data_IF_091892244958
#
_entry.id   IF_091892244958
#
_cell.length_a   1.000
_cell.length_b   1.000
_cell.length_c   1.000
_cell.angle_alpha   90.00
_cell.angle_beta   90.00
_cell.angle_gamma   90.00
#
_symmetry.space_group_name_H-M   'P 1'
#
loop_
_entity.id
_entity.type
_entity.pdbx_description
1 polymer ?
#
# COMPACT_ATOMS: atom_id res chain seq x y z
N UNK A 1 -40.93 35.01 -26.54
CA UNK A 1 -39.26 34.38 -26.92
C UNK A 1 -38.54 35.72 -26.55
N UNK A 2 -37.25 35.11 -26.16
CA UNK A 2 -35.92 36.31 -25.98
C UNK A 2 -35.02 35.15 -26.45
N UNK A 3 -33.60 35.80 -26.77
CA UNK A 3 -32.59 34.68 -27.44
C UNK A 3 -32.05 34.28 -27.03
N UNK A 4 -31.12 33.21 -27.66
CA UNK A 4 -30.29 32.17 -27.62
C UNK A 4 -29.14 32.81 -26.71
N UNK A 5 -28.38 32.26 -26.06
CA UNK A 5 -26.72 32.02 -26.05
C UNK A 5 -25.84 33.08 -24.74
N UNK A 6 -26.06 32.73 -23.84
CA UNK A 6 -24.19 32.43 -22.87
C UNK A 6 -24.30 31.72 -22.14
N UNK A 7 -23.34 30.33 -22.80
CA UNK A 7 -23.05 29.25 -22.14
C UNK A 7 -21.41 29.95 -21.21
N UNK A 8 -21.33 30.24 -20.23
CA UNK A 8 -20.10 30.22 -19.80
C UNK A 8 -18.92 29.54 -19.83
N UNK A 9 -17.95 29.85 -20.59
CA UNK A 9 -17.27 29.27 -21.58
C UNK A 9 -15.97 28.76 -20.04
N UNK A 10 -15.76 28.95 -18.97
CA UNK A 10 -15.10 28.20 -18.18
C UNK A 10 -15.53 26.87 -17.36
N UNK A 11 -16.23 26.29 -18.03
CA UNK A 11 -16.52 24.61 -17.77
C UNK A 11 -15.27 23.77 -18.28
N UNK A 12 -14.50 23.74 -17.50
CA UNK A 12 -13.39 23.15 -18.04
C UNK A 12 -13.91 21.30 -17.61
N UNK A 13 -14.17 21.51 -18.75
CA UNK A 13 -14.56 19.60 -19.12
C UNK A 13 -13.28 19.21 -19.37
N UNK A 14 -13.05 18.01 -17.73
CA UNK A 14 -12.47 17.39 -17.78
C UNK A 14 -12.56 15.91 -18.38
N UNK A 15 -11.90 16.01 -19.99
CA UNK A 15 -11.51 15.19 -20.56
C UNK A 15 -11.51 13.87 -20.35
N UNK A 16 -12.16 12.73 -19.98
CA UNK A 16 -11.69 11.41 -19.75
C UNK A 16 -10.31 10.84 -20.19
N UNK A 17 -9.02 10.82 -20.00
CA UNK A 17 -8.54 10.69 -21.11
C UNK A 17 -8.06 9.30 -21.28
N UNK A 18 -8.50 9.17 -22.53
CA UNK A 18 -8.55 8.08 -23.47
C UNK A 18 -7.14 7.32 -23.42
N UNK A 19 -6.69 6.25 -22.53
CA UNK A 19 -6.18 5.63 -22.65
C UNK A 19 -6.12 4.55 -23.58
N UNK A 20 -5.09 5.13 -24.69
CA UNK A 20 -5.38 4.48 -26.37
C UNK A 20 -4.71 2.93 -25.79
N UNK A 21 -5.66 2.12 -26.40
CA UNK A 21 -5.52 0.45 -26.35
C UNK A 21 -3.82 0.32 -26.54
N UNK A 22 -3.16 1.13 -27.54
CA UNK A 22 -1.67 0.93 -27.52
C UNK A 22 -0.89 1.72 -26.22
N UNK A 23 -1.41 1.61 -24.32
CA UNK A 23 -0.69 1.81 -23.74
C UNK A 23 -0.62 0.36 -22.98
N UNK A 24 -1.23 -0.18 -23.21
CA UNK A 24 -1.52 -1.31 -22.18
C UNK A 24 -1.05 -2.91 -22.87
N UNK A 25 -0.15 -2.18 -24.05
CA UNK A 25 1.14 -3.16 -24.83
C UNK A 25 2.44 -2.17 -24.56
N UNK A 26 2.13 -1.43 -23.67
CA UNK A 26 3.44 -1.32 -23.04
C UNK A 26 4.21 -2.00 -22.20
N UNK A 27 5.60 -2.62 -22.63
CA UNK A 27 5.99 -3.40 -21.68
C UNK A 27 6.69 -2.87 -20.57
N UNK A 28 5.71 -3.63 -19.16
CA UNK A 28 6.39 -3.04 -17.87
C UNK A 28 7.60 -2.56 -17.87
N UNK A 29 8.27 -1.55 -17.21
CA UNK A 29 9.54 -1.18 -17.39
C UNK A 29 10.29 -2.42 -16.61
N UNK A 30 10.89 -2.77 -16.47
CA UNK A 30 12.06 -3.30 -15.75
C UNK A 30 12.33 -2.94 -14.46
N UNK A 31 12.31 -3.83 -14.04
CA UNK A 31 12.27 -3.38 -11.96
C UNK A 31 14.18 -2.99 -12.30
N UNK A 32 14.13 -1.84 -11.55
CA UNK A 32 15.13 -0.92 -11.42
C UNK A 32 16.03 -2.29 -10.45
N UNK A 33 17.87 -2.83 -10.69
CA UNK A 33 19.06 -3.37 -10.18
C UNK A 33 17.96 -3.30 -8.26
N UNK A 34 18.36 -4.69 -7.95
CA UNK A 34 17.79 -5.19 -6.12
C UNK A 34 19.34 -4.10 -5.78
N UNK A 35 18.16 -3.59 -4.48
CA UNK A 35 19.31 -2.18 -3.80
C UNK A 35 20.11 -3.55 -3.12
N UNK A 36 21.51 -2.59 -3.09
CA UNK A 36 22.80 -3.09 -2.20
C UNK A 36 22.19 -3.19 -0.77
N UNK A 37 23.42 -4.37 -0.08
CA UNK A 37 23.11 -4.71 1.43
C UNK A 37 23.70 -3.12 1.88
N UNK A 38 22.94 -3.18 3.22
CA UNK A 38 23.14 -1.89 4.13
C UNK A 38 24.72 -1.38 4.42
N UNK A 39 25.67 -2.57 4.72
CA UNK A 39 26.80 -2.51 4.46
C UNK A 39 27.43 -1.93 3.43
N UNK A 40 27.14 -2.48 2.39
CA UNK A 40 27.81 -1.97 1.43
C UNK A 40 27.62 -0.54 0.52
N UNK A 41 26.57 -0.30 0.97
CA UNK A 41 25.96 0.76 0.73
C UNK A 41 26.93 2.49 0.70
N UNK A 42 27.37 3.18 0.00
CA UNK A 42 27.81 4.49 0.00
C UNK A 42 27.18 5.04 0.92
N UNK A 43 27.49 5.54 2.03
CA UNK A 43 27.38 6.22 3.49
C UNK A 43 27.63 7.98 3.34
N UNK A 44 26.74 9.15 3.28
CA UNK A 44 26.60 10.27 3.62
C UNK A 44 25.90 10.61 4.71
N UNK A 45 26.64 11.51 5.58
CA UNK A 45 25.95 11.79 6.84
C UNK A 45 25.00 12.76 6.85
N UNK A 46 23.96 11.94 7.31
CA UNK A 46 22.28 13.10 7.52
C UNK A 46 22.65 14.17 8.10
N UNK A 47 22.24 15.14 8.05
CA UNK A 47 21.74 16.64 8.69
C UNK A 47 20.75 15.77 9.83
N UNK A 48 20.86 16.32 10.80
CA UNK A 48 19.91 16.46 12.16
C UNK A 48 18.71 16.95 11.45
N UNK A 49 17.69 15.74 11.95
CA UNK A 49 15.73 16.29 11.74
C UNK A 49 15.60 17.01 12.74
N UNK A 50 15.19 18.40 12.32
CA UNK A 50 14.08 19.05 13.38
C UNK A 50 12.96 18.58 13.66
N UNK A 51 12.31 18.58 12.86
CA UNK A 51 10.74 17.38 12.90
C UNK A 51 10.45 16.38 13.82
N UNK A 52 9.77 15.86 14.24
CA UNK A 52 9.23 14.81 15.42
C UNK A 52 8.72 14.24 13.90
N UNK A 53 8.74 13.11 13.41
CA UNK A 53 7.60 11.92 12.77
C UNK A 53 7.20 11.27 13.23
N UNK A 54 5.76 11.02 12.77
CA UNK A 54 5.33 9.51 13.88
C UNK A 54 5.40 8.44 12.73
N UNK A 55 5.44 8.33 11.13
CA UNK A 55 5.61 7.53 10.15
C UNK A 55 6.82 7.70 9.44
N UNK A 56 7.58 6.60 9.56
CA UNK A 56 9.17 6.62 8.84
C UNK A 56 8.38 5.70 7.39
N UNK A 57 9.56 6.65 6.59
CA UNK A 57 9.67 5.84 5.18
C UNK A 57 11.04 4.72 5.47
N UNK A 58 10.62 3.78 4.47
CA UNK A 58 11.74 2.72 4.26
C UNK A 58 13.46 3.72 3.94
N UNK A 59 13.24 4.67 3.49
CA UNK A 59 14.31 5.94 3.06
C UNK A 59 14.97 6.21 4.62
N UNK A 60 13.97 6.48 5.86
CA UNK A 60 14.54 7.41 7.12
C UNK A 60 15.01 5.92 7.53
N UNK A 61 14.15 5.12 7.74
CA UNK A 61 14.75 3.81 8.34
C UNK A 61 15.94 3.16 8.14
N UNK A 62 16.48 3.20 6.69
CA UNK A 62 17.70 2.87 5.67
C UNK A 62 18.92 3.76 6.43
N UNK A 63 18.56 5.40 6.38
CA UNK A 63 19.43 6.34 6.46
C UNK A 63 19.78 6.46 7.90
N UNK A 64 18.84 6.09 8.89
CA UNK A 64 19.28 5.46 10.55
C UNK A 64 20.52 4.42 10.41
N UNK A 65 20.05 3.20 9.72
CA UNK A 65 20.70 2.36 10.32
C UNK A 65 22.47 2.58 9.59
N UNK A 66 22.41 3.15 8.20
CA UNK A 66 23.29 3.50 7.85
C UNK A 66 23.85 4.37 8.68
N UNK A 67 23.90 5.56 9.44
CA UNK A 67 24.61 6.15 10.22
C UNK A 67 25.08 4.91 11.16
N UNK A 68 24.08 4.23 11.79
CA UNK A 68 24.59 3.13 13.17
C UNK A 68 25.34 2.14 12.46
N UNK A 69 25.80 2.21 11.38
CA UNK A 69 26.71 1.04 11.03
C UNK A 69 27.87 2.08 10.53
N UNK A 70 28.01 2.83 9.80
CA UNK A 70 29.28 3.67 8.87
C UNK A 70 30.09 4.68 9.70
N UNK A 71 28.83 5.56 10.60
CA UNK A 71 29.29 6.84 11.04
C UNK A 71 30.69 6.59 12.12
N UNK A 72 31.29 7.24 12.27
CA UNK A 72 32.47 6.99 13.36
C UNK A 72 32.32 8.34 14.43
N UNK A 73 32.04 8.65 15.77
CA UNK A 73 32.56 9.35 16.04
C UNK A 73 33.65 9.60 17.37
N UNK A 74 34.55 10.55 17.00
CA UNK A 74 35.73 10.43 17.55
C UNK A 74 35.65 10.90 19.48
N UNK A 75 36.01 9.67 20.14
CA UNK A 75 35.81 9.62 21.92
C UNK A 75 36.66 8.99 22.43
N UNK A 76 38.35 9.13 22.60
CA UNK A 76 39.30 8.78 22.92
C UNK A 76 38.72 7.65 24.38
N UNK A 77 37.89 8.90 25.08
CA UNK A 77 37.72 8.19 26.63
C UNK A 77 36.41 7.25 26.21
N UNK A 78 36.31 6.38 25.23
CA UNK A 78 35.09 5.61 25.55
C UNK A 78 35.84 4.39 25.48
N UNK A 79 35.08 3.61 26.49
CA UNK A 79 35.22 2.02 26.67
C UNK A 79 35.69 1.13 25.04
N UNK A 80 34.64 1.30 24.03
CA UNK A 80 34.24 0.61 23.32
C UNK A 80 35.25 1.70 22.07
N UNK A 81 36.07 2.58 22.04
CA UNK A 81 36.99 3.30 20.92
C UNK A 81 37.75 2.15 20.82
N UNK A 82 38.02 2.07 19.24
CA UNK A 82 38.97 1.59 18.54
C UNK A 82 40.01 2.72 17.61
N UNK A 83 40.89 3.30 17.89
CA UNK A 83 41.76 4.12 17.64
C UNK A 83 41.52 5.56 18.42
N UNK A 84 41.27 5.67 19.09
CA UNK A 84 39.98 6.95 19.31
C UNK A 84 38.43 7.23 18.82
N UNK A 85 37.96 5.78 17.86
CA UNK A 85 37.08 6.35 17.27
C UNK A 85 35.77 5.32 17.74
N UNK A 86 34.44 5.58 17.78
CA UNK A 86 33.40 4.24 17.95
C UNK A 86 32.14 4.75 17.41
N UNK A 87 31.55 3.63 17.09
CA UNK A 87 30.33 3.45 16.46
C UNK A 87 29.36 4.83 17.91
N UNK A 88 28.24 5.36 16.56
CA UNK A 88 27.12 6.05 17.78
C UNK A 88 26.11 4.72 18.34
N UNK A 89 25.62 5.66 19.70
CA UNK A 89 24.89 4.73 20.14
C UNK A 89 23.51 5.03 19.37
N UNK A 90 22.23 4.34 19.55
CA UNK A 90 20.95 4.41 19.45
C UNK A 90 20.33 5.59 20.18
N UNK A 91 21.27 6.24 21.50
CA UNK A 91 20.70 7.49 22.24
C UNK A 91 20.66 8.73 21.01
N UNK A 92 22.36 8.68 20.62
CA UNK A 92 22.73 9.85 20.01
C UNK A 92 22.09 10.03 18.52
N UNK A 93 21.67 8.87 18.04
CA UNK A 93 20.91 8.97 16.51
C UNK A 93 19.42 9.02 16.64
N UNK A 94 18.84 8.53 17.81
CA UNK A 94 17.36 8.99 18.49
C UNK A 94 17.32 10.59 18.50
N UNK A 95 18.43 11.14 18.99
CA UNK A 95 18.36 12.69 19.30
C UNK A 95 18.63 13.28 17.68
N UNK A 96 19.65 12.67 16.74
CA UNK A 96 20.09 13.22 15.52
C UNK A 96 18.72 13.18 14.39
N UNK A 97 17.87 11.72 14.35
CA UNK A 97 16.38 11.42 13.93
C UNK A 97 15.31 11.97 14.55
N UNK A 98 14.94 11.71 15.83
CA UNK A 98 14.13 12.32 16.08
C UNK A 98 13.02 11.05 16.41
N UNK A 99 13.61 9.89 16.40
CA UNK A 99 12.58 9.08 16.19
C UNK A 99 13.17 7.94 17.78
N UNK A 100 11.64 7.85 18.46
CA UNK A 100 12.11 6.90 19.15
C UNK A 100 13.50 5.81 19.33
N UNK A 101 14.29 5.85 20.28
CA UNK A 101 15.24 4.48 20.26
C UNK A 101 14.65 2.96 20.67
N UNK A 102 13.34 3.04 21.03
CA UNK A 102 13.00 1.77 20.94
C UNK A 102 12.05 1.33 19.33
N UNK A 103 11.45 2.45 18.60
CA UNK A 103 11.48 1.75 17.20
C UNK A 103 12.76 1.77 16.50
N UNK A 104 14.15 2.08 16.85
CA UNK A 104 14.87 2.49 16.05
C UNK A 104 15.97 0.64 16.75
N UNK A 105 15.85 -0.17 18.30
CA UNK A 105 16.29 -0.90 18.28
C UNK A 105 15.19 -2.51 17.54
N UNK A 106 13.90 -1.76 17.17
CA UNK A 106 13.34 -3.11 16.46
C UNK A 106 13.57 -3.08 15.18
N UNK A 107 14.13 -1.98 14.43
CA UNK A 107 15.07 -1.78 13.24
C UNK A 107 16.18 -2.77 13.23
N UNK A 108 16.98 -2.21 14.26
CA UNK A 108 17.91 -2.79 13.89
C UNK A 108 18.33 -4.13 13.95
N UNK A 109 17.21 -4.55 14.91
CA UNK A 109 17.38 -6.25 15.20
C UNK A 109 16.58 -7.07 13.86
N UNK A 110 15.92 -6.32 12.90
CA UNK A 110 15.40 -6.67 11.95
C UNK A 110 16.00 -6.68 10.65
N UNK A 111 17.67 -5.85 10.70
CA UNK A 111 18.04 -5.14 9.57
C UNK A 111 18.52 -5.95 8.52
N UNK A 112 18.54 -7.58 8.94
CA UNK A 112 19.00 -8.28 7.76
C UNK A 112 17.76 -9.06 7.36
N UNK A 113 16.61 -9.20 7.70
CA UNK A 113 15.19 -9.46 7.61
C UNK A 113 14.91 -8.90 5.78
N UNK A 114 15.08 -9.49 4.86
CA UNK A 114 14.67 -9.02 3.42
C UNK A 114 13.08 -8.21 3.24
N UNK A 115 12.22 -9.26 4.64
CA UNK A 115 11.26 -8.68 4.35
C UNK A 115 10.44 -7.84 5.54
N UNK A 116 10.66 -6.78 5.45
CA UNK A 116 9.74 -6.01 6.05
C UNK A 116 8.78 -5.23 4.89
N UNK A 117 8.37 -6.36 4.18
CA UNK A 117 6.93 -5.57 3.54
C UNK A 117 5.92 -6.29 4.47
N UNK A 118 4.88 -5.28 4.52
CA UNK A 118 3.83 -5.52 5.37
C UNK A 118 3.00 -6.34 4.44
N UNK A 119 3.42 -7.49 4.30
CA UNK A 119 2.26 -8.82 4.47
C UNK A 119 1.38 -8.52 5.47
N UNK A 120 0.50 -7.22 5.38
CA UNK A 120 -0.75 -7.22 6.12
C UNK A 120 -1.58 -8.57 5.31
N UNK A 121 -1.38 -9.55 6.21
CA UNK A 121 -1.87 -10.78 5.90
C UNK A 121 -3.35 -10.14 6.11
N UNK A 122 -3.94 -9.21 5.35
CA UNK A 122 -5.46 -8.89 5.58
C UNK A 122 -6.34 -10.07 6.16
N UNK A 123 -6.30 -10.20 7.20
CA UNK A 123 -6.86 -10.96 8.38
C UNK A 123 -8.70 -10.64 7.68
N UNK A 124 -9.15 -12.14 6.95
CA UNK A 124 -10.45 -12.06 6.66
C UNK A 124 -11.14 -12.05 7.58
N UNK A 125 -11.96 -11.01 8.13
CA UNK A 125 -12.56 -10.94 9.51
C UNK A 125 -14.13 -11.67 9.57
N UNK A 126 -14.24 -12.04 8.06
CA UNK A 126 -15.66 -12.33 8.00
C UNK A 126 -15.58 -13.75 6.80
N UNK A 127 -15.07 -14.34 7.04
CA UNK A 127 -15.11 -16.04 6.05
C UNK A 127 -16.06 -16.09 5.62
N UNK A 128 -17.13 -16.60 6.45
CA UNK A 128 -19.09 -16.95 6.22
C UNK A 128 -19.56 -16.42 5.42
N UNK A 129 -19.45 -15.12 5.42
CA UNK A 129 -19.88 -13.62 4.91
C UNK A 129 -19.26 -13.39 3.40
N UNK A 130 -18.50 -13.33 3.78
CA UNK A 130 -17.42 -13.67 1.82
C UNK A 130 -17.78 -15.20 0.79
N UNK A 131 -18.14 -16.25 1.33
CA UNK A 131 -18.46 -16.91 0.92
C UNK A 131 -19.45 -17.07 0.49
N UNK A 132 -20.71 -16.78 1.17
CA UNK A 132 -21.94 -16.79 0.99
C UNK A 132 -22.56 -15.15 -0.23
N UNK A 133 -21.78 -14.32 -0.14
CA UNK A 133 -21.62 -13.56 -1.08
C UNK A 133 -21.32 -14.07 -2.46
N UNK A 134 -20.14 -14.76 -2.10
CA UNK A 134 -19.46 -15.18 -3.97
C UNK A 134 -20.33 -15.94 -4.51
N UNK A 135 -21.26 -16.95 -3.70
CA UNK A 135 -22.28 -17.99 -3.87
C UNK A 135 -23.08 -17.14 -4.69
N UNK A 136 -23.81 -16.24 -3.99
CA UNK A 136 -25.00 -15.09 -4.57
C UNK A 136 -24.57 -14.93 -5.80
N UNK A 137 -23.12 -14.22 -5.98
CA UNK A 137 -22.50 -13.80 -7.31
C UNK A 137 -22.27 -14.70 -8.57
N UNK A 138 -22.17 -16.10 -7.87
CA UNK A 138 -22.01 -16.78 -9.30
C UNK A 138 -23.59 -17.37 -9.49
N UNK A 139 -24.73 -17.30 -8.86
CA UNK A 139 -26.14 -17.85 -9.22
C UNK A 139 -26.07 -16.87 -9.81
N UNK A 140 -26.05 -15.19 -9.46
CA UNK A 140 -26.35 -14.51 -10.50
C UNK A 140 -25.95 -14.42 -11.94
N UNK A 141 -24.20 -14.37 -12.01
CA UNK A 141 -23.54 -14.91 -13.24
C UNK A 141 -24.39 -15.73 -14.08
N UNK A 142 -25.11 -16.88 -13.53
CA UNK A 142 -25.67 -17.94 -14.45
C UNK A 142 -26.48 -17.21 -14.79
N UNK A 143 -27.40 -16.55 -14.20
CA UNK A 143 -28.44 -16.30 -14.98
C UNK A 143 -28.63 -14.68 -15.73
N UNK A 144 -27.07 -14.71 -16.05
CA UNK A 144 -26.79 -13.09 -16.84
C UNK A 144 -27.46 -11.98 -16.32
N UNK A 145 -27.50 -11.73 -14.94
CA UNK A 145 -27.99 -10.35 -14.14
C UNK A 145 -26.65 -9.54 -14.47
N UNK A 146 -27.11 -8.47 -14.59
CA UNK A 146 -26.34 -7.17 -14.79
C UNK A 146 -25.50 -6.95 -13.71
N UNK A 147 -24.27 -7.64 -13.01
CA UNK A 147 -23.88 -7.63 -11.82
C UNK A 147 -22.67 -6.07 -12.15
N UNK A 148 -23.39 -5.24 -10.95
CA UNK A 148 -22.37 -3.55 -10.81
C UNK A 148 -21.72 -3.67 -9.50
N UNK A 149 -20.91 -2.38 -9.71
CA UNK A 149 -20.55 -2.53 -8.21
C UNK A 149 -22.02 -1.85 -7.22
N UNK A 150 -22.85 -1.63 -7.76
CA UNK A 150 -24.02 -1.27 -6.76
C UNK A 150 -24.89 -2.51 -6.26
N UNK A 151 -25.07 -3.73 -6.91
CA UNK A 151 -25.10 -4.88 -6.41
C UNK A 151 -24.58 -5.77 -5.71
N UNK A 152 -23.11 -5.24 -5.53
CA UNK A 152 -22.04 -5.71 -4.58
C UNK A 152 -22.70 -5.33 -3.79
N UNK A 153 -22.66 -4.02 -3.35
CA UNK A 153 -23.11 -2.88 -2.26
C UNK A 153 -24.00 -3.51 -1.55
N UNK A 154 -25.07 -3.54 -2.28
CA UNK A 154 -26.96 -3.93 -1.32
C UNK A 154 -26.55 -5.60 -1.13
N UNK A 155 -26.38 -6.28 -1.90
CA UNK A 155 -26.28 -8.11 -1.77
C UNK A 155 -25.08 -8.28 -0.39
N UNK A 156 -24.41 -7.76 -0.30
CA UNK A 156 -23.03 -7.68 0.81
C UNK A 156 -23.88 -7.40 2.38
N UNK A 157 -24.51 -6.21 2.13
CA UNK A 157 -25.61 -5.80 3.59
C UNK A 157 -26.49 -6.63 3.66
N UNK A 158 -27.31 -7.23 2.63
CA UNK A 158 -28.07 -8.28 3.46
C UNK A 158 -27.89 -9.25 3.80
N UNK A 159 -26.86 -9.86 3.28
CA UNK A 159 -26.56 -11.21 4.21
C UNK A 159 -25.45 -10.63 5.13
N UNK A 160 -24.70 -9.61 5.55
CA UNK A 160 -24.30 -9.48 6.34
C UNK A 160 -25.17 -9.01 7.90
N UNK A 161 -26.06 -8.64 7.35
CA UNK A 161 -27.15 -8.56 8.46
C UNK A 161 -28.10 -9.59 8.61
N UNK A 162 -28.02 -10.80 7.77
CA UNK A 162 -28.77 -12.02 7.67
C UNK A 162 -27.61 -13.02 8.89
N UNK A 163 -26.71 -12.85 8.48
CA UNK A 163 -25.47 -13.85 9.12
C UNK A 163 -24.80 -13.20 10.84
N UNK A 164 -25.12 -11.66 10.63
CA UNK A 164 -24.53 -11.37 11.97
C UNK A 164 -25.73 -9.94 12.41
N UNK A 165 -27.49 -10.10 13.03
CA UNK A 165 -28.26 -9.19 13.18
C UNK A 165 -27.48 -8.65 14.45
N UNK A 166 -26.51 -8.89 15.09
CA UNK A 166 -25.86 -7.87 16.53
C UNK A 166 -24.95 -6.43 16.10
N UNK A 167 -24.45 -7.25 15.16
CA UNK A 167 -23.35 -6.29 14.41
C UNK A 167 -23.71 -5.42 13.16
N UNK A 168 -24.78 -5.32 13.37
CA UNK A 168 -25.17 -3.87 11.44
C UNK A 168 -24.43 -2.93 11.46
N UNK A 169 -24.17 -2.54 12.36
CA UNK A 169 -23.06 -1.15 12.08
C UNK A 169 -21.77 -1.64 11.80
N UNK A 170 -21.13 -2.79 12.23
CA UNK A 170 -19.59 -3.31 12.34
C UNK A 170 -18.86 -3.47 10.78
N UNK A 171 -20.10 -3.34 9.81
CA UNK A 171 -19.28 -4.07 8.39
C UNK A 171 -19.61 -2.52 7.83
N UNK A 172 -18.66 -1.96 7.07
CA UNK A 172 -18.50 -1.19 5.84
C UNK A 172 -18.10 -1.54 4.45
N UNK A 173 -19.29 -1.04 3.57
CA UNK A 173 -18.54 -1.47 2.17
C UNK A 173 -17.66 -0.75 2.13
N UNK A 174 -15.89 -0.64 2.22
CA UNK A 174 -15.22 0.01 1.42
C UNK A 174 -14.34 -0.62 0.13
N UNK A 175 -14.01 0.48 -0.74
CA UNK A 175 -13.22 0.43 -1.76
C UNK A 175 -11.96 -0.92 -1.79
N UNK A 176 -11.73 -0.37 -0.33
CA UNK A 176 -10.25 -1.55 -0.15
C UNK A 176 -10.78 -2.83 0.05
N UNK A 177 -12.31 -3.12 0.81
CA UNK A 177 -12.03 -4.48 1.35
C UNK A 177 -12.82 -4.85 -0.26
N UNK A 178 -13.81 -4.24 -1.07
CA UNK A 178 -14.23 -4.62 -2.39
C UNK A 178 -13.10 -4.64 -3.15
N UNK A 179 -12.29 -4.17 -3.62
CA UNK A 179 -10.80 -4.42 -4.27
C UNK A 179 -10.04 -6.28 -3.86
N UNK A 180 -10.22 -6.16 -2.63
CA UNK A 180 -9.44 -7.34 -1.28
C UNK A 180 -10.52 -8.67 -2.38
N UNK A 181 -11.97 -8.22 -2.00
CA UNK A 181 -12.86 -9.56 -2.08
C UNK A 181 -12.61 -9.91 -3.33
N UNK A 182 -12.54 -8.90 -4.55
CA UNK A 182 -12.28 -9.35 -5.56
C UNK A 182 -10.98 -10.49 -6.21
N UNK A 183 -9.96 -9.82 -5.26
CA UNK A 183 -8.74 -10.17 -5.44
C UNK A 183 -8.60 -11.35 -5.39
N UNK A 184 -9.31 -11.98 -3.76
CA UNK A 184 -9.17 -13.31 -2.92
C UNK A 184 -10.42 -14.32 -4.11
N UNK A 185 -11.37 -13.43 -4.66
CA UNK A 185 -11.97 -14.71 -5.48
C UNK A 185 -11.82 -14.86 -7.06
N UNK A 186 -11.25 -14.08 -7.59
CA UNK A 186 -10.64 -13.84 -8.80
C UNK A 186 -11.57 -13.31 -9.32
N UNK A 187 -12.94 -12.13 -9.28
CA UNK A 187 -13.57 -11.84 -9.81
C UNK A 187 -13.46 -10.68 -10.66
N UNK A 188 -12.09 -10.70 -12.07
CA UNK A 188 -11.87 -9.77 -12.77
C UNK A 188 -13.23 -8.94 -13.91
N UNK A 189 -12.82 -7.85 -14.02
CA UNK A 189 -13.78 -7.47 -14.99
C UNK A 189 -13.45 -7.94 -16.26
N UNK A 190 -14.54 -8.50 -16.73
CA UNK A 190 -14.51 -9.26 -18.05
C UNK A 190 -14.36 -8.68 -19.15
N UNK A 191 -13.34 -8.34 -19.68
CA UNK A 191 -13.36 -7.76 -20.93
C UNK A 191 -13.53 -8.70 -21.85
N UNK A 192 -14.97 -8.31 -23.09
CA UNK A 192 -15.43 -9.22 -23.31
C UNK A 192 -15.29 -10.66 -23.42
N UNK A 193 -15.82 -11.83 -24.17
CA UNK A 193 -15.54 -13.07 -24.78
C UNK A 193 -15.29 -12.57 -26.35
N UNK A 194 -14.03 -13.05 -26.41
CA UNK A 194 -14.20 -12.94 -28.51
C UNK A 194 -15.54 -13.30 -29.08
N UNK A 195 -15.93 -12.78 -29.93
CA UNK A 195 -16.70 -12.73 -30.83
C UNK A 195 -16.69 -14.44 -31.29
N UNK A 196 -17.82 -14.42 -31.57
CA UNK A 196 -18.09 -15.74 -32.19
C UNK A 196 -17.76 -15.64 -33.70
N UNK A 197 -16.90 -16.57 -33.78
CA UNK A 197 -16.53 -16.90 -35.55
C UNK A 197 -17.99 -17.84 -36.08
N UNK A 198 -18.60 -16.94 -37.00
CA UNK A 198 -19.37 -17.33 -37.84
C UNK A 198 -18.85 -18.49 -38.98
N UNK A 199 -19.15 -19.57 -39.10
CA UNK A 199 -19.42 -20.96 -39.66
C UNK A 199 -18.73 -20.40 -41.03
#
# INVERSE_FOLDING_TARGET
MPPLGEIDLNVVQRTPTTVTALDFLKPKPKRGPKKLRLVDRPYTAPKPITRIERSYSPHTRDSVLMFLIHHRIYDPGHRKSIGGYRSPSQDEASKMFQIPMLTMTTWWRKRDEEKFKKAVDRIISWPLFEKELYARFLEARRLNKPITTGWFRRVSREIFRELYPSHVGVFTFSNGWYIGFKMRNSIFPTLHPPYDVPA
#
